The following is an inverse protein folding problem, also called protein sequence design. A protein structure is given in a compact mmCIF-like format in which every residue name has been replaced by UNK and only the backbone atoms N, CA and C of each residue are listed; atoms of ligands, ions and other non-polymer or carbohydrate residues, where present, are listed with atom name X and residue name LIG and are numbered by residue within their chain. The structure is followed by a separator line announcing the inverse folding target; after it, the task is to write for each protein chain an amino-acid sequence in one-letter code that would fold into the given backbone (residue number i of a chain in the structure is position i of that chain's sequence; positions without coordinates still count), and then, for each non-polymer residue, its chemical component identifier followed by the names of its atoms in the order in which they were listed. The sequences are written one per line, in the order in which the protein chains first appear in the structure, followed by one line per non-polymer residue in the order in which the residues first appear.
data_IF_465366136430
#
_entry.id   IF_465366136430
#
_cell.length_a   1.000
_cell.length_b   1.000
_cell.length_c   1.000
_cell.angle_alpha   90.00
_cell.angle_beta   90.00
_cell.angle_gamma   90.00
#
_symmetry.space_group_name_H-M   'P 1'
#
loop_
_entity.id
_entity.type
_entity.pdbx_description
1 polymer ?
#
# COMPACT_ATOMS: atom_id res chain seq x y z
N UNK A 1 15.25 10.59 -19.60
CA UNK A 1 16.76 11.16 -18.62
C UNK A 1 17.77 10.31 -19.24
N UNK A 2 18.21 10.68 -20.23
CA UNK A 2 19.56 10.12 -20.54
C UNK A 2 20.95 10.93 -20.35
N UNK A 3 21.15 10.33 -18.99
CA UNK A 3 23.10 10.92 -19.05
C UNK A 3 23.95 10.44 -19.94
N UNK A 4 24.58 11.02 -20.23
CA UNK A 4 25.83 10.98 -20.84
C UNK A 4 26.47 9.99 -20.78
N UNK A 5 27.00 9.99 -22.13
CA UNK A 5 27.57 7.92 -23.37
C UNK A 5 28.61 7.59 -22.31
N UNK A 6 29.42 8.42 -21.24
CA UNK A 6 30.58 8.39 -20.36
C UNK A 6 30.36 8.17 -18.87
N UNK A 7 29.14 8.11 -18.06
CA UNK A 7 28.70 8.13 -17.07
C UNK A 7 29.06 6.19 -16.71
N UNK A 8 29.96 5.67 -16.09
CA UNK A 8 30.23 4.21 -15.45
C UNK A 8 29.69 4.49 -14.40
N UNK A 9 28.51 4.34 -13.81
CA UNK A 9 27.72 4.44 -12.27
C UNK A 9 28.78 4.12 -11.29
N UNK A 10 29.04 3.89 -9.82
CA UNK A 10 29.53 3.48 -8.91
C UNK A 10 29.03 1.90 -8.73
N UNK A 11 30.22 1.06 -8.24
CA UNK A 11 29.36 -0.12 -7.80
C UNK A 11 28.41 -0.11 -7.07
N UNK A 12 28.17 0.46 -6.13
CA UNK A 12 27.27 0.96 -5.35
C UNK A 12 25.78 0.83 -5.94
N UNK A 13 26.39 1.91 -6.94
CA UNK A 13 24.73 2.13 -8.06
C UNK A 13 24.44 1.14 -8.90
N UNK A 14 25.56 0.47 -9.04
CA UNK A 14 24.92 -0.70 -10.42
C UNK A 14 24.89 -2.14 -9.40
N UNK A 15 25.04 -2.00 -7.97
CA UNK A 15 24.32 -2.91 -7.21
C UNK A 15 22.97 -2.76 -6.59
N UNK A 16 22.99 -1.75 -6.48
CA UNK A 16 21.51 -0.94 -6.07
C UNK A 16 20.04 -0.88 -7.32
N UNK A 17 20.89 -1.16 -8.66
CA UNK A 17 19.87 -1.40 -9.80
C UNK A 17 19.89 -2.70 -10.15
N UNK A 18 21.02 -3.46 -9.86
CA UNK A 18 20.72 -4.94 -9.66
C UNK A 18 19.92 -5.18 -8.97
N UNK A 19 19.73 -4.95 -7.98
CA UNK A 19 18.81 -5.50 -6.87
C UNK A 19 17.21 -4.66 -6.88
N UNK A 20 17.25 -3.77 -8.17
CA UNK A 20 15.86 -2.62 -7.83
C UNK A 20 14.72 -4.21 -7.77
N UNK A 21 14.64 -4.89 -8.65
CA UNK A 21 13.82 -6.06 -8.48
C UNK A 21 13.65 -6.38 -7.30
N UNK A 22 14.24 -6.91 -6.38
CA UNK A 22 13.83 -7.53 -5.37
C UNK A 22 13.48 -6.43 -4.36
N UNK A 23 13.91 -5.59 -4.53
CA UNK A 23 13.61 -4.27 -3.94
C UNK A 23 11.87 -3.88 -3.99
N UNK A 24 11.80 -3.91 -5.24
CA UNK A 24 10.15 -4.11 -5.57
C UNK A 24 9.51 -4.75 -5.09
N UNK A 25 9.65 -6.09 -5.49
CA UNK A 25 8.90 -7.38 -4.44
C UNK A 25 8.86 -7.06 -2.91
N UNK A 26 10.06 -6.56 -1.98
CA UNK A 26 10.09 -6.45 -0.51
C UNK A 26 9.56 -5.07 -0.21
N UNK A 27 9.46 -3.68 -0.98
CA UNK A 27 9.01 -2.55 -0.70
C UNK A 27 7.18 -3.24 0.04
N UNK A 28 7.40 -2.37 2.00
CA UNK A 28 6.04 -2.32 2.16
C UNK A 28 6.01 -1.04 2.24
N UNK A 29 4.38 -0.82 1.79
CA UNK A 29 3.93 0.58 2.04
C UNK A 29 3.26 1.39 3.33
N UNK A 30 4.29 2.14 3.47
CA UNK A 30 3.72 2.77 4.95
C UNK A 30 2.79 4.20 4.94
N UNK A 31 1.72 3.75 5.43
CA UNK A 31 0.47 4.11 5.21
C UNK A 31 0.66 5.96 6.00
N UNK A 32 1.32 5.73 6.92
CA UNK A 32 1.17 7.26 7.64
C UNK A 32 -0.13 7.28 8.51
N UNK A 33 0.06 8.58 8.54
CA UNK A 33 -1.32 9.11 9.08
C UNK A 33 -2.98 8.63 8.18
N UNK A 34 -2.67 7.73 7.21
CA UNK A 34 -4.03 7.43 6.48
C UNK A 34 -4.65 8.24 5.89
N UNK A 35 -4.42 9.72 6.00
CA UNK A 35 -5.70 10.81 5.64
C UNK A 35 -5.80 10.38 3.79
N UNK A 36 -4.84 10.62 3.35
CA UNK A 36 -4.51 10.59 1.85
C UNK A 36 -4.77 8.97 1.33
N UNK A 37 -5.07 8.05 1.86
CA UNK A 37 -4.93 6.82 1.61
C UNK A 37 -6.27 5.76 1.55
N UNK A 38 -7.10 5.87 0.39
CA UNK A 38 -8.47 5.19 0.24
C UNK A 38 -8.44 3.97 0.64
N UNK A 39 -9.53 3.74 1.83
CA UNK A 39 -9.33 1.91 1.75
C UNK A 39 -9.66 1.10 0.90
N UNK A 40 -10.66 1.43 -0.39
CA UNK A 40 -10.70 0.53 -1.22
C UNK A 40 -9.95 0.74 -2.35
N UNK A 41 -9.99 1.69 -2.64
CA UNK A 41 -9.34 2.24 -4.05
C UNK A 41 -7.64 2.54 -4.42
N UNK A 42 -7.23 2.46 -2.72
CA UNK A 42 -5.89 2.21 -3.14
C UNK A 42 -5.07 0.61 -3.44
N UNK A 43 -4.11 0.08 -3.51
CA UNK A 43 -3.92 -0.92 -3.32
C UNK A 43 -2.63 -1.47 -2.43
N UNK A 44 -3.51 -2.06 -1.59
CA UNK A 44 -2.72 -2.55 -0.51
C UNK A 44 -1.74 -3.39 -0.87
N UNK A 45 -1.75 -4.43 -1.74
CA UNK A 45 -0.77 -5.11 -1.98
C UNK A 45 0.06 -4.81 -3.39
N UNK A 46 1.18 -4.46 -3.36
CA UNK A 46 2.02 -3.96 -4.91
C UNK A 46 2.28 -4.88 -5.16
N UNK A 47 1.43 -6.10 -5.80
CA UNK A 47 1.60 -7.22 -6.50
C UNK A 47 1.48 -7.13 -8.00
N UNK A 48 1.76 -8.37 -9.17
CA UNK A 48 1.44 -7.77 -10.21
C UNK A 48 0.18 -7.83 -10.67
N UNK A 49 -0.96 -8.05 -10.39
CA UNK A 49 -2.60 -8.12 -10.40
C UNK A 49 -3.16 -6.81 -9.30
N UNK A 50 -4.46 -5.68 -9.41
CA UNK A 50 -5.10 -5.32 -8.47
C UNK A 50 -5.65 -6.45 -8.20
N UNK A 51 -5.39 -7.12 -6.75
CA UNK A 51 -6.26 -7.60 -6.15
C UNK A 51 -7.27 -6.87 -5.10
N UNK A 52 -8.48 -6.47 -5.37
CA UNK A 52 -9.19 -5.66 -4.57
C UNK A 52 -9.83 -6.72 -3.97
N UNK A 53 -10.06 -6.21 -2.28
CA UNK A 53 -10.71 -7.24 -1.79
C UNK A 53 -11.74 -7.08 -1.68
N UNK A 54 -12.65 -8.62 -1.96
CA UNK A 54 -14.09 -8.89 -2.72
C UNK A 54 -14.73 -8.23 -0.75
N UNK A 55 -15.87 -7.41 -1.41
CA UNK A 55 -16.25 -6.61 -0.33
C UNK A 55 -17.65 -7.07 -0.10
N UNK A 56 -18.19 -7.75 1.22
CA UNK A 56 -19.53 -8.11 0.86
C UNK A 56 -20.31 -7.24 1.23
N UNK A 57 -20.05 -5.82 1.35
CA UNK A 57 -21.14 -4.70 1.56
C UNK A 57 -21.56 -4.13 0.49
N UNK A 58 -23.08 -4.45 0.18
CA UNK A 58 -23.78 -3.98 -0.84
C UNK A 58 -23.50 -2.47 -1.47
N UNK A 59 -23.35 -1.80 -0.33
CA UNK A 59 -23.24 -0.94 -0.63
C UNK A 59 -21.84 -0.35 0.12
N UNK A 60 -20.75 0.74 -0.50
CA UNK A 60 -19.71 0.69 0.03
C UNK A 60 -19.22 2.44 -0.13
N UNK A 61 -18.55 3.13 0.82
CA UNK A 61 -18.46 4.35 0.58
C UNK A 61 -17.27 4.32 -0.12
N UNK A 62 -16.86 4.90 -1.16
CA UNK A 62 -15.68 5.04 -1.86
C UNK A 62 -14.67 6.38 -1.03
N UNK A 63 -15.17 6.80 -0.06
CA UNK A 63 -14.24 8.13 0.49
C UNK A 63 -13.94 7.41 1.25
N UNK A 64 -14.23 6.40 1.78
CA UNK A 64 -13.55 5.79 3.30
C UNK A 64 -12.15 5.67 3.29
N UNK A 65 -11.51 6.73 3.72
CA UNK A 65 -9.81 7.04 4.31
C UNK A 65 -9.45 5.60 5.57
N UNK A 66 -8.34 5.53 5.44
CA UNK A 66 -7.89 4.75 6.57
C UNK A 66 -7.59 5.26 7.77
N UNK A 67 -7.44 6.63 7.66
CA UNK A 67 -7.46 7.58 8.73
C UNK A 67 -9.00 7.52 9.69
N UNK A 68 -10.07 7.26 9.56
CA UNK A 68 -11.25 6.83 10.09
C UNK A 68 -11.12 5.62 10.41
N UNK A 69 -10.55 4.49 9.92
CA UNK A 69 -10.37 3.68 10.56
C UNK A 69 -8.86 3.45 12.12
N UNK A 70 -8.56 4.45 12.27
CA UNK A 70 -7.38 4.62 12.99
C UNK A 70 -8.32 5.58 13.99
N UNK A 71 -7.79 4.92 15.40
CA UNK A 71 -8.01 5.65 16.86
C UNK A 71 -6.89 6.74 17.03
N UNK A 72 -7.61 7.73 17.97
CA UNK A 72 -6.40 9.19 18.23
C UNK A 72 -5.15 8.65 18.36
N UNK A 73 -5.20 7.60 19.31
CA UNK A 73 -4.06 6.77 19.98
C UNK A 73 -3.02 6.45 18.82
N UNK A 74 -3.70 5.85 17.33
CA UNK A 74 -2.48 5.71 16.46
C UNK A 74 -2.66 3.73 16.47
N UNK A 75 -4.02 3.55 16.96
CA UNK A 75 -4.52 2.41 16.82
C UNK A 75 -5.10 1.96 15.95
N UNK A 76 -5.34 0.34 15.64
CA UNK A 76 -6.71 0.30 14.78
C UNK A 76 -8.31 0.40 15.21
N UNK A 77 -9.01 0.58 14.73
CA UNK A 77 -10.49 0.65 15.31
C UNK A 77 -11.13 -0.95 14.90
N UNK A 78 -11.04 -1.57 16.05
CA UNK A 78 -11.17 -3.59 16.16
C UNK A 78 -12.77 -3.09 16.03
N UNK A 79 -13.47 -2.39 16.62
CA UNK A 79 -15.00 -2.29 15.76
C UNK A 79 -15.13 -2.24 14.87
N UNK A 80 -14.67 -1.00 13.99
CA UNK A 80 -15.21 -0.78 12.63
C UNK A 80 -14.49 -1.92 11.74
N UNK A 81 -12.92 -2.01 11.87
CA UNK A 81 -12.68 -3.29 11.40
C UNK A 81 -13.44 -4.55 11.45
N UNK A 82 -13.81 -4.85 12.59
CA UNK A 82 -14.83 -5.79 12.22
C UNK A 82 -16.17 -6.22 11.49
N UNK A 83 -16.73 -4.84 11.50
CA UNK A 83 -17.80 -4.41 10.95
C UNK A 83 -17.35 -4.48 8.96
N UNK A 84 -16.43 -4.17 8.98
CA UNK A 84 -15.81 -4.23 7.53
C UNK A 84 -15.39 -5.39 6.70
N UNK A 85 -14.63 -6.28 8.31
CA UNK A 85 -13.60 -7.30 7.48
C UNK A 85 -14.02 -8.97 7.74
N UNK A 86 -14.97 -9.04 8.95
CA UNK A 86 -15.46 -10.29 9.04
C UNK A 86 -16.35 -10.88 8.22
N UNK A 87 -16.01 -12.22 7.80
CA UNK A 87 -16.52 -13.24 7.60
C UNK A 87 -17.04 -14.05 8.68
N UNK A 88 -18.03 -13.97 8.62
CA UNK A 88 -18.91 -14.71 9.52
C UNK A 88 -19.06 -16.61 8.96
N UNK A 89 -17.97 -17.22 9.53
CA UNK A 89 -17.70 -18.63 9.60
C UNK A 89 -18.80 -19.41 9.83
#
# INVERSE_FOLDING_TARGET
MEAGENNRPSYAWRSILHGWELLQQGLIHSIGNGQNTDVWLDRWVLDGSPRRRYNRLLTMDLNLTVASLITVQGTWNKGLLSEFLHHKT
#
